data_IF_541510105712
#
_entry.id   IF_541510105712
#
_cell.length_a   1.000
_cell.length_b   1.000
_cell.length_c   1.000
_cell.angle_alpha   90.00
_cell.angle_beta   90.00
_cell.angle_gamma   90.00
#
_symmetry.space_group_name_H-M   'P 1'
#
loop_
_entity.id
_entity.type
_entity.pdbx_description
1 polymer ?
#
# COMPACT_ATOMS: atom_id res chain seq x y z
N UNK A 1 1.86 56.63 -33.27
CA UNK A 1 2.79 55.91 -31.74
C UNK A 1 2.27 54.76 -31.73
N UNK A 2 3.23 53.72 -31.72
CA UNK A 2 2.25 52.39 -31.74
C UNK A 2 1.54 51.95 -30.85
N UNK A 3 0.62 51.71 -30.28
CA UNK A 3 -0.55 50.45 -29.42
C UNK A 3 0.37 50.63 -28.36
N UNK A 4 1.25 49.66 -28.52
CA UNK A 4 1.92 48.50 -27.85
C UNK A 4 2.70 49.11 -26.87
N UNK A 5 3.83 50.26 -27.12
CA UNK A 5 4.39 51.35 -26.59
C UNK A 5 3.90 52.14 -25.45
N UNK A 6 2.31 52.38 -25.87
CA UNK A 6 1.41 53.04 -24.99
C UNK A 6 0.90 52.10 -23.70
N UNK A 7 1.03 51.03 -23.72
CA UNK A 7 0.50 50.61 -23.11
C UNK A 7 1.54 49.64 -22.03
N UNK A 8 2.32 49.81 -22.66
CA UNK A 8 3.80 49.72 -21.65
C UNK A 8 4.61 50.71 -20.85
N UNK A 9 4.02 52.33 -21.49
CA UNK A 9 4.64 52.92 -20.42
C UNK A 9 3.44 53.44 -19.18
N UNK A 10 1.91 52.80 -19.67
CA UNK A 10 1.05 53.33 -18.74
C UNK A 10 1.42 52.12 -18.07
N UNK A 11 2.05 50.43 -17.89
CA UNK A 11 1.81 49.83 -16.90
C UNK A 11 3.04 50.68 -16.22
N UNK A 12 4.50 50.58 -16.83
CA UNK A 12 5.57 51.25 -16.01
C UNK A 12 5.38 52.61 -15.42
N UNK A 13 4.42 53.40 -15.20
CA UNK A 13 4.28 54.62 -14.43
C UNK A 13 3.05 54.40 -13.70
N UNK A 14 2.50 53.11 -13.55
CA UNK A 14 1.56 53.03 -12.65
C UNK A 14 1.61 51.93 -11.72
N UNK A 15 2.93 51.65 -11.30
CA UNK A 15 3.77 50.71 -10.78
C UNK A 15 3.00 50.24 -9.59
N UNK A 16 2.33 50.46 -8.77
CA UNK A 16 1.24 50.32 -7.64
C UNK A 16 0.04 49.43 -8.04
N UNK A 17 -0.41 50.35 -8.59
CA UNK A 17 -1.42 49.58 -9.59
C UNK A 17 -1.94 48.20 -10.29
N UNK A 18 -0.56 48.65 -10.94
CA UNK A 18 -0.49 47.26 -11.86
C UNK A 18 0.29 45.89 -11.36
N UNK A 19 1.16 46.40 -10.08
CA UNK A 19 1.62 44.87 -9.53
C UNK A 19 0.34 44.41 -8.47
N UNK A 20 -0.73 45.58 -7.69
CA UNK A 20 -1.59 45.21 -7.38
C UNK A 20 -2.81 44.29 -8.42
N UNK A 21 -2.55 44.58 -9.28
CA UNK A 21 -3.62 43.91 -10.53
C UNK A 21 -3.05 42.79 -10.99
N UNK A 22 -1.40 42.24 -10.99
CA UNK A 22 -0.31 41.21 -11.42
C UNK A 22 -0.54 40.10 -10.10
N UNK A 23 -0.69 40.66 -8.94
CA UNK A 23 -1.13 39.80 -7.62
C UNK A 23 -2.12 38.78 -7.65
N UNK A 24 -3.34 40.14 -7.69
CA UNK A 24 -4.62 39.20 -7.90
C UNK A 24 -4.70 38.14 -9.11
N UNK A 25 -4.14 38.61 -10.01
CA UNK A 25 -4.40 37.69 -11.57
C UNK A 25 -3.15 36.36 -11.08
N UNK A 26 -2.30 36.83 -10.45
CA UNK A 26 -1.54 35.44 -10.04
C UNK A 26 -1.96 34.22 -9.46
N UNK A 27 -2.62 35.13 -7.78
CA UNK A 27 -3.36 34.16 -7.27
C UNK A 27 -4.39 33.41 -7.37
N UNK A 28 -5.27 33.95 -8.53
CA UNK A 28 -6.34 33.17 -9.49
C UNK A 28 -5.85 32.22 -10.09
N UNK A 29 -4.41 33.12 -11.01
CA UNK A 29 -4.12 31.72 -11.67
C UNK A 29 -3.52 30.78 -11.29
N UNK A 30 -3.13 30.83 -9.91
CA UNK A 30 -2.23 29.66 -9.03
C UNK A 30 -2.94 28.85 -8.39
N UNK A 31 -4.50 29.12 -7.68
CA UNK A 31 -5.56 28.28 -7.50
C UNK A 31 -5.91 27.81 -8.25
N UNK A 32 -6.19 28.03 -9.39
CA UNK A 32 -6.88 26.81 -10.90
C UNK A 32 -6.29 26.19 -10.59
N UNK A 33 -4.46 26.01 -10.80
CA UNK A 33 -3.32 25.60 -12.06
C UNK A 33 -3.33 24.30 -10.27
N UNK A 34 -3.41 24.93 -9.47
CA UNK A 34 -3.50 23.86 -8.16
C UNK A 34 -4.47 23.03 -8.08
N UNK A 35 -6.16 23.67 -8.16
CA UNK A 35 -6.91 22.79 -7.95
C UNK A 35 -6.95 21.69 -9.21
N UNK A 36 -6.32 22.18 -10.16
CA UNK A 36 -6.59 21.06 -11.47
C UNK A 36 -5.55 19.79 -11.08
N UNK A 37 -4.28 20.43 -10.69
CA UNK A 37 -3.37 19.85 -10.74
C UNK A 37 -3.61 18.50 -9.24
N UNK A 38 -4.26 19.07 -8.48
CA UNK A 38 -4.63 17.94 -6.98
C UNK A 38 -5.94 17.23 -7.50
N UNK A 39 -6.57 17.68 -8.26
CA UNK A 39 -7.87 17.11 -8.87
C UNK A 39 -7.47 15.98 -9.60
N UNK A 40 -6.34 15.92 -10.96
CA UNK A 40 -5.81 15.24 -11.41
C UNK A 40 -4.47 14.07 -10.55
N UNK A 41 -4.40 14.51 -9.35
CA UNK A 41 -3.10 13.47 -8.38
C UNK A 41 -4.26 13.13 -7.70
N UNK A 42 -5.53 13.42 -7.38
CA UNK A 42 -6.64 12.49 -6.27
C UNK A 42 -6.91 11.28 -7.35
N UNK A 43 -7.39 11.76 -9.00
CA UNK A 43 -7.83 10.90 -9.93
C UNK A 43 -6.99 9.85 -10.29
N UNK A 44 -5.55 10.44 -10.20
CA UNK A 44 -4.38 9.39 -10.85
C UNK A 44 -4.42 8.34 -9.48
N UNK A 45 -4.29 8.52 -8.06
CA UNK A 45 -4.57 7.85 -6.89
C UNK A 45 -5.14 6.79 -6.68
N UNK A 46 -6.62 7.44 -6.61
CA UNK A 46 -7.58 6.66 -6.85
C UNK A 46 -7.35 5.41 -8.00
N UNK A 47 -6.90 5.49 -9.17
CA UNK A 47 -6.81 5.02 -10.42
C UNK A 47 -6.06 3.86 -9.93
N UNK A 48 -4.93 4.19 -9.47
CA UNK A 48 -3.87 3.45 -8.97
C UNK A 48 -4.09 2.17 -7.83
N UNK A 49 -5.41 2.97 -7.03
CA UNK A 49 -5.35 2.44 -6.03
C UNK A 49 -6.34 1.20 -6.27
N UNK A 50 -7.25 1.75 -7.29
CA UNK A 50 -8.54 0.32 -8.10
C UNK A 50 -7.98 -0.09 -8.59
N UNK A 51 -7.05 -0.15 -9.68
CA UNK A 51 -6.18 -0.73 -10.46
C UNK A 51 -5.40 -2.33 -9.14
N UNK A 52 -5.10 -1.80 -8.38
CA UNK A 52 -3.98 -2.74 -7.47
C UNK A 52 -5.06 -3.17 -6.81
N UNK A 53 -6.33 -2.96 -5.76
CA UNK A 53 -7.22 -3.90 -5.29
C UNK A 53 -8.02 -4.48 -6.13
N UNK A 54 -8.68 -3.82 -7.12
CA UNK A 54 -9.72 -4.22 -7.75
C UNK A 54 -8.98 -5.65 -8.94
N UNK A 55 -8.03 -5.54 -9.20
CA UNK A 55 -7.46 -7.04 -9.35
C UNK A 55 -6.66 -8.51 -9.00
N UNK A 56 -6.81 -7.95 -7.13
CA UNK A 56 -6.79 -8.95 -6.25
C UNK A 56 -7.54 -9.83 -5.65
N UNK A 57 -7.35 -11.09 -5.62
CA UNK A 57 -8.74 -12.10 -5.21
C UNK A 57 -7.89 -12.88 -4.24
N UNK A 58 -8.25 -12.32 -3.14
CA UNK A 58 -7.72 -13.38 -1.61
C UNK A 58 -8.55 -14.33 -1.40
N UNK A 59 -8.25 -15.81 -1.56
CA UNK A 59 -8.79 -17.06 -1.20
C UNK A 59 -8.07 -17.45 0.18
N UNK A 60 -8.82 -17.98 0.89
CA UNK A 60 -8.64 -17.92 1.98
C UNK A 60 -9.46 -19.45 2.54
N UNK A 61 -8.45 -20.16 3.28
CA UNK A 61 -9.95 -21.38 3.93
C UNK A 61 -10.68 -20.50 4.99
N UNK A 62 -12.25 -20.94 4.86
CA UNK A 62 -12.79 -20.76 5.91
C UNK A 62 -12.65 -20.76 7.08
N UNK A 63 -12.70 -20.18 8.08
CA UNK A 63 -12.20 -19.77 9.62
C UNK A 63 -13.19 -20.34 10.46
N UNK A 64 -14.17 -20.91 9.95
CA UNK A 64 -15.34 -21.13 10.94
C UNK A 64 -15.24 -22.88 10.87
N UNK A 65 -14.44 -23.61 9.91
CA UNK A 65 -14.21 -24.47 9.69
C UNK A 65 -12.50 -24.88 9.68
N UNK A 66 -12.32 -25.60 10.63
CA UNK A 66 -11.05 -25.30 11.00
C UNK A 66 -10.41 -26.67 10.50
N UNK A 67 -10.31 -26.41 8.90
CA UNK A 67 -9.32 -27.29 7.78
C UNK A 67 -7.49 -27.07 8.36
N UNK A 68 -7.28 -28.84 7.83
CA UNK A 68 -6.27 -28.40 8.72
C UNK A 68 -5.61 -28.71 9.65
N UNK A 69 -4.57 -28.54 10.67
CA UNK A 69 -4.67 -28.61 11.78
C UNK A 69 -5.55 -28.11 12.89
N UNK A 70 -5.38 -28.18 14.38
CA UNK A 70 -5.96 -27.93 14.83
C UNK A 70 -5.91 -26.09 15.43
N UNK A 71 -5.02 -25.51 14.94
CA UNK A 71 -5.37 -23.73 14.71
C UNK A 71 -6.10 -23.17 13.67
N UNK A 72 -6.56 -23.96 12.75
CA UNK A 72 -7.29 -23.75 11.62
C UNK A 72 -6.24 -23.37 10.53
N UNK A 73 -4.90 -23.92 10.25
CA UNK A 73 -4.06 -23.91 8.97
C UNK A 73 -4.58 -23.93 7.82
N UNK A 74 -5.62 -24.07 7.23
CA UNK A 74 -6.82 -25.03 6.33
C UNK A 74 -5.56 -24.59 4.66
N UNK A 75 -4.85 -26.05 4.46
CA UNK A 75 -3.89 -25.78 3.42
C UNK A 75 -4.95 -25.96 2.01
N UNK A 76 -4.80 -24.85 1.33
CA UNK A 76 -5.70 -24.55 -0.13
C UNK A 76 -4.80 -26.11 -0.99
N UNK A 77 -5.49 -26.98 -1.59
CA UNK A 77 -4.21 -27.64 -2.25
C UNK A 77 -3.89 -27.17 -3.39
N UNK A 78 -2.61 -27.54 -3.93
CA UNK A 78 -1.41 -27.22 -4.53
C UNK A 78 -2.27 -27.32 -6.17
N UNK A 79 -2.92 -28.13 -6.16
CA UNK A 79 -3.71 -28.16 -7.82
C UNK A 79 -3.92 -27.32 -7.93
N UNK A 80 -5.12 -26.71 -7.26
CA UNK A 80 -5.87 -25.63 -6.60
C UNK A 80 -5.14 -24.32 -7.53
N UNK A 81 -4.25 -24.23 -6.60
CA UNK A 81 -3.54 -22.77 -7.16
C UNK A 81 -2.79 -23.46 -8.02
N UNK A 82 -2.25 -24.38 -8.90
CA UNK A 82 -1.61 -24.36 -10.21
C UNK A 82 -3.13 -24.43 -11.11
N UNK A 83 -3.80 -25.13 -10.45
CA UNK A 83 -4.70 -24.49 -12.19
C UNK A 83 -5.18 -23.24 -12.24
N UNK A 84 -5.76 -22.46 -10.73
CA UNK A 84 -5.58 -20.92 -10.79
C UNK A 84 -4.29 -19.77 -11.61
N UNK A 85 -3.39 -20.34 -11.68
CA UNK A 85 -2.27 -19.59 -11.97
C UNK A 85 -1.87 -19.93 -13.70
N UNK A 86 -2.42 -21.46 -14.06
CA UNK A 86 -2.47 -21.47 -15.60
C UNK A 86 -3.63 -20.72 -16.24
N UNK A 87 -4.50 -19.88 -15.49
CA UNK A 87 -5.33 -18.92 -16.62
C UNK A 87 -4.13 -17.79 -16.99
N UNK A 88 -4.51 -17.39 -18.01
CA UNK A 88 -3.97 -16.23 -18.87
C UNK A 88 -4.04 -15.14 -18.50
N UNK A 89 -5.57 -14.71 -17.98
CA UNK A 89 -5.32 -13.53 -17.17
C UNK A 89 -4.64 -13.65 -15.78
N UNK A 90 -4.42 -14.46 -14.91
CA UNK A 90 -3.73 -14.54 -13.91
C UNK A 90 -1.95 -13.99 -13.70
N UNK A 91 -1.73 -12.65 -14.00
CA UNK A 91 -0.45 -12.18 -13.96
C UNK A 91 0.70 -12.48 -13.07
N UNK A 92 -0.06 -13.26 -11.66
CA UNK A 92 0.67 -13.36 -10.31
C UNK A 92 -0.59 -13.99 -9.13
N UNK A 93 0.49 -14.80 -8.71
CA UNK A 93 -0.38 -15.58 -7.84
C UNK A 93 0.74 -15.65 -6.55
N UNK A 94 0.35 -15.33 -5.46
CA UNK A 94 1.07 -14.92 -4.20
C UNK A 94 0.76 -15.68 -3.15
N UNK A 95 1.39 -17.11 -2.82
CA UNK A 95 1.12 -17.74 -1.63
C UNK A 95 1.61 -17.23 -0.23
N UNK A 96 0.58 -16.96 0.45
CA UNK A 96 0.94 -16.55 1.90
C UNK A 96 0.91 -18.13 2.76
N UNK A 97 1.50 -18.21 3.43
CA UNK A 97 1.36 -19.34 4.34
C UNK A 97 1.73 -18.70 6.22
N UNK A 98 0.85 -19.39 6.95
CA UNK A 98 0.88 -19.20 8.21
C UNK A 98 0.97 -20.57 8.66
N UNK A 99 2.19 -21.19 9.35
CA UNK A 99 2.17 -22.23 10.20
C UNK A 99 2.29 -22.15 11.81
N UNK A 100 2.17 -23.10 12.84
CA UNK A 100 2.63 -22.56 14.37
C UNK A 100 3.66 -23.50 14.26
N UNK A 101 4.92 -23.44 14.55
CA UNK A 101 5.75 -24.00 15.00
C UNK A 101 6.04 -23.94 16.40
N UNK A 102 5.75 -25.56 17.15
CA UNK A 102 6.22 -25.75 18.65
C UNK A 102 7.56 -25.83 18.46
N UNK A 103 8.05 -24.67 19.63
CA UNK A 103 9.38 -24.52 20.75
C UNK A 103 9.88 -25.45 21.79
N UNK A 104 9.98 -26.50 20.75
CA UNK A 104 10.04 -27.98 21.59
C UNK A 104 11.56 -27.72 22.70
N UNK A 105 12.14 -27.05 22.39
CA UNK A 105 13.70 -26.33 23.01
C UNK A 105 13.46 -25.92 24.00
N UNK A 106 12.73 -24.71 24.12
CA UNK A 106 12.84 -23.69 24.52
C UNK A 106 11.88 -23.23 25.91
N UNK A 107 12.58 -22.81 27.34
CA UNK A 107 11.42 -22.55 28.82
C UNK A 107 10.98 -21.62 28.25
N UNK A 108 9.44 -21.53 28.56
CA UNK A 108 8.66 -20.56 28.91
C UNK A 108 9.18 -19.79 30.18
N UNK A 109 9.28 -18.55 29.88
CA UNK A 109 9.15 -17.18 30.82
C UNK A 109 7.69 -16.82 31.59
N UNK A 110 7.58 -17.03 32.75
CA UNK A 110 6.18 -16.27 33.23
C UNK A 110 6.15 -15.07 33.01
N UNK A 111 4.93 -14.06 32.74
CA UNK A 111 5.36 -12.61 32.71
C UNK A 111 4.66 -12.14 34.42
N UNK A 112 5.25 -11.59 34.96
CA UNK A 112 4.85 -11.32 36.39
C UNK A 112 3.40 -11.14 37.09
N UNK A 113 2.51 -10.96 36.32
CA UNK A 113 1.32 -10.53 36.59
C UNK A 113 -0.20 -11.29 35.63
N UNK A 114 0.35 -11.78 34.32
CA UNK A 114 -0.04 -12.71 33.71
C UNK A 114 -1.56 -13.98 34.61
N UNK A 115 -2.71 -13.89 35.05
CA UNK A 115 -2.94 -14.87 35.72
C UNK A 115 -3.62 -15.67 34.90
N UNK A 116 -3.70 -14.99 33.18
CA UNK A 116 -4.01 -16.00 32.33
C UNK A 116 -2.92 -16.53 31.50
N UNK A 117 -2.58 -17.65 31.97
CA UNK A 117 -0.98 -18.78 31.13
C UNK A 117 -1.83 -18.97 29.46
N UNK A 118 -1.20 -18.23 28.73
CA UNK A 118 -1.58 -18.41 27.47
C UNK A 118 -0.51 -19.78 27.03
N UNK A 119 -0.96 -21.11 26.93
CA UNK A 119 -0.13 -22.34 27.29
C UNK A 119 0.10 -22.67 26.20
N UNK A 120 0.81 -21.88 24.89
CA UNK A 120 1.10 -22.89 24.06
C UNK A 120 2.63 -22.06 23.32
N UNK A 121 3.80 -23.07 23.98
CA UNK A 121 5.01 -22.84 23.09
C UNK A 121 5.23 -22.51 21.23
N UNK A 122 4.06 -22.22 20.87
CA UNK A 122 4.13 -21.89 19.08
C UNK A 122 4.55 -20.45 18.74
N UNK A 123 5.16 -20.56 17.92
CA UNK A 123 6.28 -19.65 16.86
C UNK A 123 4.73 -19.51 15.70
N UNK A 124 4.43 -18.14 15.63
CA UNK A 124 3.85 -17.92 14.12
C UNK A 124 4.89 -17.78 13.02
N UNK A 125 4.95 -19.10 12.15
CA UNK A 125 5.94 -18.89 10.86
C UNK A 125 5.45 -18.75 9.57
N UNK A 126 5.29 -17.02 9.17
CA UNK A 126 4.87 -16.85 7.77
C UNK A 126 5.55 -16.80 6.58
N UNK A 127 5.50 -17.61 6.02
CA UNK A 127 5.82 -17.81 4.40
C UNK A 127 5.00 -17.08 3.55
N UNK A 128 6.11 -16.06 2.55
CA UNK A 128 5.04 -15.21 0.85
C UNK A 128 6.30 -15.93 0.14
N UNK A 129 5.53 -16.38 -0.93
CA UNK A 129 6.51 -16.03 -2.13
C UNK A 129 7.03 -14.94 -2.92
N UNK A 130 6.65 -13.60 -2.24
CA UNK A 130 7.55 -12.68 -3.03
C UNK A 130 7.73 -11.47 -1.56
N UNK A 131 9.22 -11.33 -1.33
CA UNK A 131 9.55 -10.15 -0.34
C UNK A 131 8.56 -8.60 -0.46
N UNK A 132 8.48 -8.30 -2.15
CA UNK A 132 7.86 -6.96 -2.26
C UNK A 132 6.57 -7.14 -1.89
N UNK A 133 5.63 -8.29 -1.30
CA UNK A 133 4.58 -8.12 -0.89
C UNK A 133 4.49 -8.32 0.53
N UNK A 134 5.93 -8.56 1.23
CA UNK A 134 5.41 -8.46 2.59
C UNK A 134 5.82 -7.14 3.38
N UNK A 135 5.03 -6.48 4.21
CA UNK A 135 5.73 -5.27 5.03
C UNK A 135 6.73 -5.13 5.68
N UNK A 136 7.11 -6.05 6.08
CA UNK A 136 8.26 -6.33 7.19
C UNK A 136 9.56 -6.24 6.37
N UNK A 137 9.77 -6.74 5.01
CA UNK A 137 11.04 -6.69 4.31
C UNK A 137 10.52 -5.75 3.14
N UNK A 138 9.51 -5.14 2.91
CA UNK A 138 9.10 -3.47 2.57
C UNK A 138 9.84 -2.06 3.26
N UNK A 139 9.19 -2.60 4.75
CA UNK A 139 10.00 -1.67 5.82
C UNK A 139 11.33 -2.00 6.36
N UNK A 140 12.08 -2.68 5.56
CA UNK A 140 13.43 -3.18 6.20
C UNK A 140 13.38 -3.78 7.52
N UNK A 141 12.54 -3.72 7.99
CA UNK A 141 12.58 -4.69 9.37
C UNK A 141 13.26 -5.87 9.33
N UNK A 142 13.39 -6.72 8.31
CA UNK A 142 14.20 -7.94 8.30
C UNK A 142 15.25 -8.02 6.78
N UNK A 143 15.82 -8.56 6.55
CA UNK A 143 16.71 -8.34 5.24
C UNK A 143 16.73 -9.94 5.16
N UNK A 144 17.07 -10.05 3.45
CA UNK A 144 17.17 -11.62 2.89
C UNK A 144 18.78 -12.06 2.82
N UNK A 145 18.91 -12.93 4.14
CA UNK A 145 20.15 -13.32 4.07
C UNK A 145 20.45 -14.24 2.97
N UNK A 146 21.54 -14.21 2.15
CA UNK A 146 21.56 -14.64 0.64
C UNK A 146 22.09 -16.19 0.74
N UNK A 147 20.97 -17.36 0.07
CA UNK A 147 21.11 -18.42 0.57
C UNK A 147 22.57 -18.81 -0.06
#
# INVERSE_FOLDING_TARGET
MNLFKRSFLYVSRKKRKSITLFVCLWLVASTLISGIAVKNAGLTAKKTFSRQTGSILHISSDSTDLVGDGYGSGEIPEKAIVNIASNPNVKRVNNNLMAYAGLTSEKMVTRPNDKEQYKEQVLQVHGNSYSDTDPKYTAGMISLKGG
#
